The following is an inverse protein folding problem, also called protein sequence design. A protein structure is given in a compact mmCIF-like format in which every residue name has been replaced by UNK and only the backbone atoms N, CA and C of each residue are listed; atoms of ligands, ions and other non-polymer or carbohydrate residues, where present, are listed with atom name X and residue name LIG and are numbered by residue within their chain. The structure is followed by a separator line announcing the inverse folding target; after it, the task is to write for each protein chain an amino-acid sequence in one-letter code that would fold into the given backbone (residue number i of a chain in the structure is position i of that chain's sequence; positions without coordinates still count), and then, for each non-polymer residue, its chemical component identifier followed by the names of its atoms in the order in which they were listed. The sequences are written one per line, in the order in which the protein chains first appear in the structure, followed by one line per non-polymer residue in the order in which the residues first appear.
data_IF_068479068830
#
_entry.id   IF_068479068830
#
_cell.length_a   1.000
_cell.length_b   1.000
_cell.length_c   1.000
_cell.angle_alpha   90.00
_cell.angle_beta   90.00
_cell.angle_gamma   90.00
#
_symmetry.space_group_name_H-M   'P 1'
#
loop_
_entity.id
_entity.type
_entity.pdbx_description
1 polymer ?
#
# COMPACT_ATOMS: atom_id res chain seq x y z
N UNK A 1 -3.27 -22.79 -11.22
CA UNK A 1 -2.09 -22.26 -12.61
C UNK A 1 -3.40 -21.65 -13.26
N UNK A 2 -3.09 -19.88 -12.89
CA UNK A 2 -3.53 -18.75 -13.47
C UNK A 2 -3.80 -18.46 -15.14
N UNK A 3 -5.08 -18.29 -15.11
CA UNK A 3 -5.31 -18.44 -16.95
C UNK A 3 -4.96 -16.97 -17.41
N UNK A 4 -3.41 -17.71 -18.22
CA UNK A 4 -2.73 -16.67 -19.07
C UNK A 4 -3.52 -14.93 -19.63
N UNK A 5 -5.00 -15.34 -20.51
CA UNK A 5 -5.57 -14.66 -20.57
C UNK A 5 -6.22 -13.34 -19.33
N UNK A 6 -6.13 -13.72 -17.95
CA UNK A 6 -6.64 -12.75 -17.08
C UNK A 6 -5.01 -11.72 -17.26
N UNK A 7 -3.93 -12.45 -16.84
CA UNK A 7 -3.06 -11.41 -16.69
C UNK A 7 -2.82 -10.75 -17.76
N UNK A 8 -3.25 -10.80 -19.44
CA UNK A 8 -2.84 -10.11 -20.53
C UNK A 8 -4.01 -9.72 -20.55
N UNK A 9 -5.31 -9.37 -19.96
CA UNK A 9 -6.38 -8.35 -19.77
C UNK A 9 -6.21 -7.43 -18.18
N UNK A 10 -5.53 -7.93 -17.27
CA UNK A 10 -4.49 -7.13 -16.25
C UNK A 10 -3.55 -6.32 -16.53
N UNK A 11 -2.49 -6.35 -17.66
CA UNK A 11 -1.78 -5.43 -18.07
C UNK A 11 -2.50 -4.60 -19.01
N UNK A 12 -3.41 -5.16 -19.76
CA UNK A 12 -3.82 -4.16 -20.73
C UNK A 12 -4.44 -3.14 -20.24
N UNK A 13 -5.39 -3.46 -19.26
CA UNK A 13 -5.91 -2.28 -18.53
C UNK A 13 -5.02 -1.34 -17.72
N UNK A 14 -3.99 -1.58 -16.97
CA UNK A 14 -2.86 -1.12 -16.29
C UNK A 14 -2.24 -0.12 -17.29
N UNK A 15 -2.06 -1.04 -18.56
CA UNK A 15 -1.32 0.15 -19.44
C UNK A 15 -2.58 1.33 -20.12
N UNK A 16 -3.48 0.98 -20.04
CA UNK A 16 -4.24 2.07 -20.39
C UNK A 16 -4.57 2.99 -19.66
N UNK A 17 -4.33 2.48 -17.80
CA UNK A 17 -4.82 3.66 -17.15
C UNK A 17 -3.22 4.42 -16.81
N UNK A 18 -2.25 3.49 -16.86
CA UNK A 18 -0.45 4.37 -16.64
C UNK A 18 -1.12 5.52 -18.28
N UNK A 19 -1.14 5.44 -19.24
CA UNK A 19 -1.60 6.23 -20.24
C UNK A 19 -2.27 7.28 -19.74
N UNK A 20 -3.50 6.77 -19.33
CA UNK A 20 -4.13 7.66 -19.55
C UNK A 20 -3.75 8.91 -17.99
N UNK A 21 -3.56 8.51 -17.01
CA UNK A 21 -2.44 9.15 -15.89
C UNK A 21 -1.59 9.74 -16.54
N UNK A 22 -0.91 9.31 -17.05
CA UNK A 22 0.45 9.82 -17.44
C UNK A 22 0.22 11.69 -18.37
N UNK A 23 -1.28 11.27 -18.71
CA UNK A 23 -1.38 12.43 -19.55
C UNK A 23 -2.30 13.54 -18.70
N UNK A 24 -2.92 12.91 -17.90
CA UNK A 24 -3.27 13.70 -16.31
C UNK A 24 -2.21 14.05 -15.77
N UNK A 25 -1.79 13.61 -15.63
CA UNK A 25 -0.03 14.22 -14.30
C UNK A 25 0.72 15.04 -15.28
N UNK A 26 0.51 15.14 -16.54
CA UNK A 26 1.85 16.10 -17.18
C UNK A 26 0.87 17.30 -17.15
N UNK A 27 -0.66 17.58 -17.09
CA UNK A 27 -1.67 18.66 -16.98
C UNK A 27 -1.88 18.68 -15.77
N UNK A 28 -1.46 18.18 -14.60
CA UNK A 28 -1.68 18.47 -13.07
C UNK A 28 -0.69 19.29 -12.44
N UNK A 29 -1.27 20.51 -11.51
CA UNK A 29 -0.28 21.60 -11.28
C UNK A 29 0.01 20.68 -9.77
N UNK A 30 1.13 20.61 -9.38
CA UNK A 30 1.32 20.19 -8.18
C UNK A 30 0.92 21.27 -6.96
N UNK A 31 0.26 20.66 -6.24
CA UNK A 31 -0.39 21.26 -5.14
C UNK A 31 0.65 21.75 -3.53
N UNK A 32 0.20 22.51 -2.61
CA UNK A 32 1.01 22.93 -1.98
C UNK A 32 1.84 21.86 -1.03
N UNK A 33 0.37 21.39 -0.54
CA UNK A 33 1.28 19.43 -0.04
C UNK A 33 1.87 18.95 -0.29
N UNK A 34 1.72 18.48 -1.61
CA UNK A 34 2.68 17.98 -2.91
C UNK A 34 4.21 18.50 -2.52
N UNK A 35 4.11 19.72 -2.93
CA UNK A 35 5.35 20.39 -3.09
C UNK A 35 6.40 20.48 -1.22
N UNK A 36 5.50 20.52 0.00
CA UNK A 36 5.88 20.51 0.71
C UNK A 36 6.22 19.28 1.68
N UNK A 37 5.72 17.90 0.71
CA UNK A 37 6.33 16.56 1.09
C UNK A 37 7.32 16.76 0.37
N UNK A 38 7.48 17.15 -1.07
CA UNK A 38 8.69 17.10 -2.02
C UNK A 38 9.99 17.96 -1.08
N UNK A 39 9.78 19.24 -0.43
CA UNK A 39 10.53 20.02 0.54
C UNK A 39 11.13 19.71 1.21
N UNK A 40 10.57 18.89 2.20
CA UNK A 40 11.20 18.22 3.57
C UNK A 40 12.32 17.18 3.10
N UNK A 41 11.35 16.16 2.06
CA UNK A 41 12.23 15.22 1.69
C UNK A 41 13.43 15.60 1.08
N UNK A 42 14.03 16.68 0.37
CA UNK A 42 14.65 17.54 -0.74
C UNK A 42 15.90 18.38 0.27
N UNK A 43 15.33 19.18 1.43
CA UNK A 43 16.17 20.04 2.34
C UNK A 43 16.49 18.73 3.71
N UNK A 44 16.36 17.88 3.61
CA UNK A 44 16.64 17.12 4.69
C UNK A 44 17.97 16.34 4.42
N UNK A 45 19.21 16.61 5.22
CA UNK A 45 20.34 16.13 4.89
C UNK A 45 20.64 14.83 5.33
N UNK A 46 19.85 14.09 6.16
CA UNK A 46 19.83 12.64 6.38
C UNK A 46 18.58 12.47 7.21
N UNK A 47 18.52 10.97 7.09
CA UNK A 47 17.10 10.35 7.64
C UNK A 47 16.62 10.43 9.03
N UNK A 48 17.26 10.77 9.77
CA UNK A 48 17.20 11.24 10.96
C UNK A 48 17.22 12.87 11.33
N UNK A 49 17.45 14.21 10.01
CA UNK A 49 17.65 15.10 9.87
C UNK A 49 15.82 15.53 9.35
N UNK A 50 15.38 13.89 8.35
CA UNK A 50 13.93 14.24 8.09
C UNK A 50 12.82 13.77 8.80
N UNK A 51 13.23 12.84 10.02
CA UNK A 51 12.64 12.22 11.23
C UNK A 51 12.12 13.79 12.00
N UNK A 52 13.23 14.74 12.06
CA UNK A 52 13.36 15.86 13.40
C UNK A 52 12.31 16.86 12.28
N UNK A 53 12.28 16.83 10.93
CA UNK A 53 11.27 18.36 10.48
C UNK A 53 10.00 17.37 10.32
N UNK A 54 9.66 16.26 10.33
CA UNK A 54 8.44 15.72 10.37
C UNK A 54 7.66 15.93 11.90
N UNK A 55 8.24 16.38 12.51
CA UNK A 55 7.64 16.24 13.89
C UNK A 55 6.84 17.29 13.94
N UNK A 56 6.47 18.28 13.35
CA UNK A 56 5.10 19.40 12.47
C UNK A 56 4.12 18.76 11.48
N UNK A 57 4.53 17.91 10.60
CA UNK A 57 3.89 17.34 9.66
C UNK A 57 2.60 17.02 9.95
N UNK A 58 2.77 15.91 10.66
CA UNK A 58 1.30 15.45 11.32
C UNK A 58 1.16 14.08 10.41
N UNK A 59 1.59 13.44 9.11
CA UNK A 59 1.63 12.42 8.70
C UNK A 59 3.04 11.61 9.06
N UNK A 60 2.86 10.15 9.31
CA UNK A 60 4.25 9.50 8.93
C UNK A 60 5.15 9.58 8.26
N UNK A 61 6.50 9.34 8.21
CA UNK A 61 7.42 9.37 7.28
C UNK A 61 7.61 8.84 5.90
N UNK A 62 6.68 7.38 6.49
CA UNK A 62 6.93 6.54 5.05
C UNK A 62 6.83 7.21 3.81
N UNK A 63 5.90 8.12 3.24
CA UNK A 63 6.15 8.99 2.19
C UNK A 63 7.45 9.21 1.95
N UNK A 64 7.59 10.30 2.54
CA UNK A 64 9.01 10.94 2.68
C UNK A 64 10.32 10.25 2.76
N UNK A 65 10.19 9.16 2.95
CA UNK A 65 11.65 8.06 3.00
C UNK A 65 11.61 7.60 1.30
N UNK A 66 10.35 7.24 0.95
CA UNK A 66 10.29 7.28 -0.42
C UNK A 66 10.85 7.99 -1.58
N UNK A 67 10.40 9.54 -0.87
CA UNK A 67 11.18 10.64 -1.67
C UNK A 67 12.67 11.50 -1.84
N UNK A 68 13.04 11.27 -0.46
CA UNK A 68 14.58 11.36 0.22
C UNK A 68 14.76 10.74 -1.16
N UNK A 69 14.90 9.54 -1.41
CA UNK A 69 16.37 9.34 -2.74
C UNK A 69 16.15 9.72 -3.70
N UNK A 70 14.86 10.05 -4.28
CA UNK A 70 14.40 10.81 -5.29
C UNK A 70 15.04 12.18 -5.51
N UNK A 71 15.27 12.88 -4.30
CA UNK A 71 15.44 14.21 -4.39
C UNK A 71 17.20 14.32 -4.31
N UNK A 72 17.70 13.00 -4.57
CA UNK A 72 19.19 12.98 -4.82
C UNK A 72 19.50 13.02 -6.04
N UNK A 73 18.39 12.33 -6.96
CA UNK A 73 18.59 12.11 -8.40
C UNK A 73 18.21 13.41 -9.16
N UNK A 74 17.40 14.30 -8.71
CA UNK A 74 17.25 15.32 -9.57
C UNK A 74 16.40 16.48 -8.85
N UNK A 75 16.21 17.44 -8.38
CA UNK A 75 15.44 18.47 -7.73
C UNK A 75 14.41 19.00 -8.28
N UNK A 76 13.99 18.46 -9.40
CA UNK A 76 12.60 18.32 -10.13
C UNK A 76 11.39 17.67 -8.83
N UNK A 77 10.71 17.72 -8.56
CA UNK A 77 9.55 17.64 -8.02
C UNK A 77 8.53 16.31 -9.10
N UNK A 78 8.78 16.41 -10.14
CA UNK A 78 8.49 15.83 -11.10
C UNK A 78 8.30 13.89 -11.09
N UNK A 79 9.48 13.80 -10.28
CA UNK A 79 9.84 12.39 -10.18
C UNK A 79 8.76 11.80 -9.05
N UNK A 80 8.49 12.76 -8.01
CA UNK A 80 7.47 12.21 -7.48
C UNK A 80 5.99 11.89 -7.87
N UNK A 81 5.69 12.55 -8.98
CA UNK A 81 4.32 12.11 -9.67
C UNK A 81 4.68 10.69 -10.29
N UNK A 82 5.72 10.78 -11.27
CA UNK A 82 6.15 9.52 -11.63
C UNK A 82 5.97 8.26 -10.94
N UNK A 83 6.80 8.30 -9.41
CA UNK A 83 6.55 7.34 -8.37
C UNK A 83 5.59 7.35 -7.84
N UNK A 84 4.37 8.03 -7.47
CA UNK A 84 3.06 8.00 -7.70
C UNK A 84 2.26 7.33 -8.46
N UNK A 85 2.57 7.65 -9.91
CA UNK A 85 1.64 7.03 -10.84
C UNK A 85 2.30 5.65 -11.39
N UNK A 86 3.40 5.01 -10.81
CA UNK A 86 4.16 3.81 -10.42
C UNK A 86 3.50 3.01 -9.67
N UNK A 87 3.19 3.73 -8.48
CA UNK A 87 3.02 3.10 -7.33
C UNK A 87 1.26 2.42 -7.67
N UNK A 88 0.68 3.25 -7.79
CA UNK A 88 -0.39 3.78 -8.16
C UNK A 88 -0.88 2.62 -9.24
N UNK A 89 -0.49 2.21 -10.05
CA UNK A 89 -0.71 1.12 -11.87
C UNK A 89 -0.21 0.25 -11.00
N UNK A 90 0.94 -0.37 -9.90
CA UNK A 90 1.07 -1.81 -9.29
C UNK A 90 -0.35 -1.95 -9.16
N UNK A 91 -1.08 -0.91 -7.84
CA UNK A 91 -1.99 -1.29 -7.15
C UNK A 91 -3.19 -1.81 -8.05
N UNK A 92 -3.42 -1.10 -9.39
CA UNK A 92 -4.74 -0.95 -10.28
C UNK A 92 -3.90 -2.80 -10.35
N UNK A 93 -2.75 -3.06 -10.99
CA UNK A 93 -2.34 -4.53 -12.01
C UNK A 93 -2.98 -5.66 -10.73
N UNK A 94 -2.47 -5.32 -9.22
CA UNK A 94 -2.96 -6.59 -8.29
C UNK A 94 -4.36 -6.28 -8.55
N UNK A 95 -4.91 -5.15 -8.00
CA UNK A 95 -6.97 -5.39 -8.15
C UNK A 95 -7.17 -5.69 -9.25
N UNK A 96 -6.85 -5.38 -9.95
CA UNK A 96 -7.42 -6.28 -11.88
C UNK A 96 -7.29 -7.47 -11.69
N UNK A 97 -6.16 -7.74 -11.35
CA UNK A 97 -5.39 -9.74 -11.53
C UNK A 97 -6.20 -10.27 -10.28
N UNK A 98 -6.18 -9.72 -8.86
CA UNK A 98 -6.54 -11.03 -8.12
C UNK A 98 -7.58 -10.54 -7.43
N UNK A 99 -8.55 -9.16 -7.87
CA UNK A 99 -9.80 -8.97 -6.98
C UNK A 99 -10.92 -9.98 -7.82
N UNK A 100 -12.34 -10.71 -7.08
CA UNK A 100 -12.90 -11.24 -7.17
C UNK A 100 -14.38 -10.63 -8.08
N UNK A 101 -13.78 -9.27 -8.68
CA UNK A 101 -14.83 -8.58 -9.75
C UNK A 101 -15.17 -9.02 -10.80
N UNK A 102 -16.13 -8.34 -11.30
CA UNK A 102 -16.48 -8.29 -12.71
C UNK A 102 -15.87 -7.45 -13.58
N UNK A 103 -15.63 -7.16 -14.82
CA UNK A 103 -14.74 -6.54 -15.74
C UNK A 103 -15.11 -4.88 -15.72
N UNK A 104 -16.75 -4.65 -15.56
CA UNK A 104 -16.99 -3.58 -15.49
C UNK A 104 -17.06 -2.88 -13.97
N UNK A 105 -16.88 -3.62 -13.02
CA UNK A 105 -16.30 -3.45 -11.67
C UNK A 105 -14.96 -2.99 -11.52
N UNK A 106 -14.50 -3.58 -12.44
CA UNK A 106 -12.79 -3.42 -12.31
C UNK A 106 -12.40 -2.20 -13.08
N UNK A 107 -13.03 -2.21 -14.09
CA UNK A 107 -12.69 -0.66 -15.10
C UNK A 107 -13.62 0.53 -14.64
N UNK A 108 -14.61 0.66 -14.34
CA UNK A 108 -15.27 1.99 -13.05
C UNK A 108 -14.42 2.11 -11.33
N UNK A 109 -13.80 1.35 -11.12
CA UNK A 109 -12.69 1.23 -10.38
C UNK A 109 -11.81 1.70 -10.41
N UNK A 110 -11.12 1.65 -11.72
CA UNK A 110 -9.64 1.87 -11.70
C UNK A 110 -9.90 3.37 -12.57
N UNK A 111 -11.12 3.77 -13.07
CA UNK A 111 -11.40 5.06 -13.76
C UNK A 111 -12.24 5.82 -13.21
N UNK A 112 -12.35 5.40 -12.14
CA UNK A 112 -13.33 6.07 -10.84
C UNK A 112 -12.42 7.40 -10.49
N UNK A 113 -12.94 8.19 -10.14
CA UNK A 113 -11.97 9.28 -9.60
C UNK A 113 -10.96 9.45 -8.48
N UNK A 114 -11.72 8.84 -7.58
CA UNK A 114 -10.79 8.01 -6.41
C UNK A 114 -9.27 7.33 -7.06
N UNK A 115 -9.41 7.10 -7.85
CA UNK A 115 -8.11 5.85 -8.21
C UNK A 115 -7.34 6.49 -9.08
N UNK A 116 -8.06 7.47 -10.03
CA UNK A 116 -7.62 7.56 -11.34
C UNK A 116 -7.17 9.47 -11.02
N UNK A 117 -7.41 10.35 -9.82
CA UNK A 117 -7.62 11.37 -9.29
C UNK A 117 -6.51 11.54 -8.26
N UNK A 118 -7.16 11.26 -7.39
CA UNK A 118 -6.55 11.55 -5.77
C UNK A 118 -5.30 10.66 -5.23
N UNK A 119 -5.56 9.30 -5.81
CA UNK A 119 -4.49 8.19 -5.66
C UNK A 119 -3.42 7.92 -6.94
N UNK A 120 -3.82 8.94 -7.78
CA UNK A 120 -2.69 8.89 -8.92
C UNK A 120 -2.17 9.74 -9.44
N UNK A 121 -2.90 10.74 -9.09
CA UNK A 121 -2.55 12.31 -9.57
C UNK A 121 -1.75 13.02 -8.74
N UNK A 122 -2.85 13.30 -7.26
CA UNK A 122 -2.56 14.29 -6.23
C UNK A 122 -1.44 13.28 -5.26
N UNK A 123 -0.03 13.88 -5.34
CA UNK A 123 1.22 12.41 -5.07
C UNK A 123 1.21 12.55 -3.78
N UNK A 124 0.26 11.97 -2.75
CA UNK A 124 0.45 11.89 -1.50
C UNK A 124 0.85 10.36 -1.05
N UNK A 125 0.98 10.60 0.39
CA UNK A 125 1.43 9.02 1.20
C UNK A 125 0.19 8.04 1.16
N UNK A 126 -1.24 8.78 0.26
CA UNK A 126 -2.24 7.50 0.41
C UNK A 126 -2.09 6.64 -0.55
N UNK A 127 -1.72 6.83 -1.67
CA UNK A 127 -1.14 5.75 -2.80
C UNK A 127 -0.54 4.50 -2.13
N UNK A 128 0.69 4.83 -1.27
CA UNK A 128 1.24 3.84 -0.25
C UNK A 128 0.34 2.66 0.64
N UNK A 129 -0.88 3.36 1.12
CA UNK A 129 -1.78 2.91 2.13
C UNK A 129 -2.86 1.98 0.77
N UNK A 130 -3.23 2.39 -0.18
CA UNK A 130 -4.16 1.81 -0.86
C UNK A 130 -2.90 0.33 -1.33
N UNK A 131 -2.03 0.90 -1.60
CA UNK A 131 -1.41 -0.34 -2.51
C UNK A 131 -1.31 -1.52 -1.39
N UNK A 132 -0.57 -1.07 0.02
CA UNK A 132 -0.78 -1.89 0.83
C UNK A 132 -1.99 -2.26 1.78
N UNK A 133 -2.81 -1.77 1.24
CA UNK A 133 -4.06 -2.54 1.74
C UNK A 133 -4.27 -3.58 0.54
N UNK A 134 -4.32 -3.15 -1.03
CA UNK A 134 -4.45 -4.18 -1.89
C UNK A 134 -3.80 -5.57 -1.37
N UNK A 135 -2.05 -5.19 -1.19
CA UNK A 135 -1.18 -6.73 -1.05
C UNK A 135 -1.87 -7.15 -0.08
N UNK A 136 -2.40 -6.73 0.81
CA UNK A 136 -3.04 -7.35 2.25
C UNK A 136 -3.98 -7.90 1.95
N UNK A 137 -4.87 -8.15 0.76
CA UNK A 137 -6.20 -8.60 0.56
C UNK A 137 -5.20 -9.72 -0.64
N UNK A 138 -4.46 -9.55 -1.37
CA UNK A 138 -4.13 -10.67 -1.91
C UNK A 138 -3.36 -12.01 -1.22
N UNK A 139 -2.97 -11.42 -0.12
CA UNK A 139 -2.26 -12.41 1.12
C UNK A 139 -3.35 -12.76 1.85
N UNK A 140 -4.15 -12.28 1.86
CA UNK A 140 -5.44 -12.51 2.91
C UNK A 140 -6.06 -13.69 2.87
N UNK A 141 -6.43 -14.77 1.49
CA UNK A 141 -6.43 -15.99 1.20
C UNK A 141 -5.82 -17.37 1.95
N UNK A 142 -4.35 -16.50 2.13
CA UNK A 142 -3.39 -17.76 2.80
C UNK A 142 -2.21 -17.21 3.77
N UNK A 143 -3.30 -16.17 4.74
CA UNK A 143 -2.53 -15.32 5.55
C UNK A 143 -1.30 -15.62 6.01
N UNK A 144 -1.99 -17.25 6.81
CA UNK A 144 -1.33 -17.62 8.40
C UNK A 144 -0.65 -18.35 7.38
N UNK A 145 0.17 -18.81 6.54
CA UNK A 145 1.23 -19.45 5.83
C UNK A 145 2.02 -18.54 5.14
N UNK A 146 1.92 -17.36 5.19
CA UNK A 146 2.85 -16.39 5.05
C UNK A 146 2.81 -14.74 5.90
N UNK A 147 2.18 -15.37 7.38
CA UNK A 147 1.84 -13.96 8.46
C UNK A 147 3.35 -13.23 8.38
N UNK A 148 4.65 -13.22 8.00
CA UNK A 148 5.49 -12.78 8.43
C UNK A 148 5.69 -11.33 7.19
N UNK A 149 5.16 -11.99 6.23
CA UNK A 149 4.95 -11.10 4.80
C UNK A 149 3.34 -9.71 5.38
N UNK A 150 2.34 -10.65 6.14
CA UNK A 150 1.12 -9.68 6.51
C UNK A 150 1.57 -8.88 7.75
N UNK A 151 2.34 -9.29 8.07
CA UNK A 151 2.72 -8.24 9.47
C UNK A 151 3.67 -7.32 9.13
N UNK A 152 4.67 -7.39 8.04
CA UNK A 152 5.48 -6.53 7.57
C UNK A 152 5.16 -5.61 6.73
N UNK A 153 3.56 -5.78 5.72
CA UNK A 153 2.73 -5.08 5.20
C UNK A 153 1.77 -4.38 6.24
N UNK A 154 1.14 -4.86 7.34
CA UNK A 154 0.38 -4.38 8.45
C UNK A 154 1.30 -2.99 9.17
N UNK A 155 2.59 -3.34 9.01
CA UNK A 155 3.73 -2.31 9.56
C UNK A 155 3.66 -1.40 9.41
N UNK A 156 4.01 -1.19 7.65
CA UNK A 156 3.97 -0.40 7.16
C UNK A 156 2.87 0.36 6.55
N UNK A 157 1.69 -0.21 6.50
CA UNK A 157 0.23 0.11 6.03
C UNK A 157 0.18 1.33 7.47
N UNK A 158 0.70 0.91 8.73
CA UNK A 158 0.24 1.78 9.71
C UNK A 158 1.22 3.21 10.05
N UNK A 159 2.29 3.36 8.88
CA UNK A 159 2.87 4.50 8.89
C UNK A 159 2.83 4.94 7.37
N UNK A 160 1.68 5.01 6.88
CA UNK A 160 1.16 5.45 5.91
C UNK A 160 0.63 6.89 6.55
N UNK A 161 -0.46 6.54 6.77
CA UNK A 161 -1.62 7.44 7.42
C UNK A 161 -2.44 7.19 8.64
N UNK A 162 -2.83 8.32 9.46
CA UNK A 162 -3.58 7.70 11.04
C UNK A 162 -4.17 6.88 10.06
N UNK A 163 -5.30 7.23 9.11
CA UNK A 163 -6.30 6.67 8.46
C UNK A 163 -6.22 5.26 8.25
N UNK A 164 -4.60 4.90 7.95
CA UNK A 164 -4.70 3.14 7.57
C UNK A 164 -4.21 2.73 8.92
N UNK A 165 -3.77 3.59 10.01
CA UNK A 165 -2.80 3.28 11.63
C UNK A 165 -4.68 2.38 12.17
N UNK A 166 -5.41 2.91 12.10
CA UNK A 166 -6.63 3.03 12.32
C UNK A 166 -7.70 1.55 11.56
N UNK A 167 -7.44 1.45 10.14
CA UNK A 167 -7.70 0.10 9.51
C UNK A 167 -6.65 -1.07 9.45
N UNK A 168 -5.02 -0.40 10.40
CA UNK A 168 -4.55 -1.82 10.84
C UNK A 168 -4.73 -2.25 12.16
N UNK A 169 -4.97 -1.37 13.04
CA UNK A 169 -5.56 -1.56 14.29
C UNK A 169 -6.70 -2.45 13.99
N UNK A 170 -7.81 -2.06 13.58
CA UNK A 170 -8.97 -2.81 13.35
C UNK A 170 -8.89 -4.48 12.44
N UNK A 171 -7.72 -4.39 11.45
CA UNK A 171 -7.58 -5.86 11.04
C UNK A 171 -6.79 -6.49 11.99
N UNK A 172 -5.80 -5.71 12.81
CA UNK A 172 -4.91 -6.96 13.90
C UNK A 172 -5.93 -6.83 14.85
N UNK A 173 -7.07 -6.83 15.30
CA UNK A 173 -7.54 -7.64 16.33
C UNK A 173 -8.46 -8.53 15.47
N UNK A 174 -9.11 -8.24 14.82
CA UNK A 174 -9.83 -8.98 13.62
C UNK A 174 -9.13 -10.25 13.19
N UNK A 175 -7.83 -10.01 13.04
CA UNK A 175 -6.59 -11.28 12.70
C UNK A 175 -6.36 -12.19 14.29
N UNK A 176 -6.09 -11.45 15.34
CA UNK A 176 -5.85 -11.64 16.55
C UNK A 176 -6.89 -12.76 16.70
N UNK A 177 -8.36 -12.44 17.13
CA UNK A 177 -9.70 -12.75 17.42
C UNK A 177 -9.65 -13.96 16.67
N UNK A 178 -9.66 -14.07 15.10
CA UNK A 178 -9.28 -14.99 14.36
C UNK A 178 -8.57 -16.51 14.56
N UNK A 179 -7.10 -16.03 14.89
CA UNK A 179 -6.39 -16.71 15.53
C UNK A 179 -6.73 -17.65 16.88
N UNK A 180 -6.68 -17.06 17.63
CA UNK A 180 -7.17 -17.58 19.44
C UNK A 180 -8.61 -18.14 18.70
N UNK A 181 -9.55 -17.82 18.25
CA UNK A 181 -11.16 -18.59 18.61
C UNK A 181 -11.41 -18.81 16.85
N UNK A 182 -11.44 -18.42 15.88
CA UNK A 182 -11.53 -18.89 15.07
C UNK A 182 -11.50 -20.69 13.90
N UNK A 183 -10.41 -21.13 15.17
CA UNK A 183 -10.69 -22.65 15.27
C UNK A 183 -11.73 -23.07 14.96
N UNK A 184 -12.86 -22.61 15.81
CA UNK A 184 -13.82 -23.13 16.41
C UNK A 184 -15.28 -22.84 15.30
N UNK A 185 -14.54 -22.35 14.28
CA UNK A 185 -16.24 -21.82 13.22
C UNK A 185 -15.02 -21.95 11.96
N UNK A 186 -14.00 -22.35 11.27
CA UNK A 186 -13.85 -22.10 10.78
C UNK A 186 -12.12 -23.39 9.97
N UNK A 187 -13.18 -24.65 9.49
CA UNK A 187 -12.35 -25.83 8.80
C UNK A 187 -11.38 -25.72 7.92
N UNK A 188 -11.21 -24.51 7.23
CA UNK A 188 -10.49 -24.33 6.55
C UNK A 188 -8.99 -23.32 7.03
N UNK A 189 -8.88 -22.52 8.08
CA UNK A 189 -8.68 -22.12 8.57
C UNK A 189 -7.12 -22.86 9.64
N UNK A 190 -7.89 -23.88 10.76
CA UNK A 190 -7.15 -24.89 11.07
C UNK A 190 -6.69 -25.76 10.51
N UNK A 191 -6.90 -26.27 9.12
CA UNK A 191 -5.83 -26.92 7.80
C UNK A 191 -4.73 -25.67 7.21
N UNK A 192 -5.02 -24.55 7.36
CA UNK A 192 -4.27 -23.60 6.98
C UNK A 192 -2.97 -23.61 7.78
N UNK A 193 -3.21 -23.30 9.40
CA UNK A 193 -2.51 -23.29 10.88
C UNK A 193 -1.50 -24.38 10.72
N UNK A 194 -2.49 -25.09 10.74
CA UNK A 194 -1.98 -26.84 11.32
C UNK A 194 -1.11 -27.89 9.43
N UNK A 195 -0.74 -26.45 8.43
CA UNK A 195 0.13 -26.31 7.54
C UNK A 195 1.05 -25.60 8.03
N UNK A 196 1.35 -25.08 8.69
CA UNK A 196 2.35 -24.42 9.35
C UNK A 196 3.18 -24.79 10.06
N UNK A 197 4.60 -25.71 9.86
CA UNK A 197 5.84 -26.30 10.70
C UNK A 197 6.11 -25.89 12.04
N UNK A 198 5.84 -24.62 11.78
CA UNK A 198 6.17 -23.68 13.11
C UNK A 198 5.33 -22.75 13.53
N UNK A 199 5.17 -22.50 14.37
CA UNK A 199 3.58 -21.26 15.11
C UNK A 199 4.99 -19.53 14.85
N UNK A 200 6.11 -19.96 14.99
CA UNK A 200 7.36 -18.92 15.27
C UNK A 200 6.62 -17.67 14.21
N UNK A 201 6.69 -17.85 12.93
CA UNK A 201 6.51 -16.81 11.95
C UNK A 201 5.28 -15.94 11.98
N UNK A 202 4.49 -16.46 12.76
CA UNK A 202 2.61 -16.09 13.28
C UNK A 202 3.13 -15.18 14.50
N UNK A 203 4.00 -15.17 15.47
CA UNK A 203 3.89 -14.44 16.57
C UNK A 203 5.10 -13.31 16.15
N UNK A 204 6.15 -13.69 15.04
CA UNK A 204 6.76 -12.44 14.67
C UNK A 204 5.47 -11.49 13.99
N UNK A 205 4.50 -12.24 13.06
CA UNK A 205 3.80 -10.99 12.36
C UNK A 205 3.13 -10.31 13.35
N UNK A 206 2.88 -11.43 14.34
CA UNK A 206 2.21 -10.18 15.57
C UNK A 206 2.88 -9.23 15.87
N UNK A 207 4.26 -9.37 16.62
CA UNK A 207 4.98 -8.49 16.84
C UNK A 207 5.19 -7.55 15.68
N UNK A 208 5.14 -7.56 14.29
CA UNK A 208 5.44 -6.45 13.83
C UNK A 208 4.48 -6.01 13.35
N UNK A 209 3.11 -6.42 13.65
CA UNK A 209 1.83 -5.29 13.68
C UNK A 209 1.91 -4.84 14.75
N UNK A 210 2.13 -4.90 16.01
CA UNK A 210 2.32 -4.26 17.57
C UNK A 210 2.91 -3.56 17.28
N UNK A 211 4.75 -3.25 16.89
CA UNK A 211 5.21 -2.41 16.77
C UNK A 211 4.61 -1.36 15.89
N UNK A 212 4.41 -1.39 14.85
CA UNK A 212 4.22 -0.56 13.55
C UNK A 212 2.71 0.02 14.50
N UNK A 213 2.01 -0.26 15.21
CA UNK A 213 0.72 -0.11 15.78
C UNK A 213 1.28 1.62 16.66
N UNK A 214 2.12 0.99 17.87
CA UNK A 214 2.89 1.64 19.08
C UNK A 214 3.97 3.09 18.93
N UNK A 215 4.82 2.70 17.59
CA UNK A 215 6.11 3.36 16.48
C UNK A 215 5.14 4.75 15.19
#
# INVERSE_FOLDING_TARGET
MMDKKDERYALGLTFLFLVVGAFTASHHEMWRDEIQAWLLARDSTSVFNLFAHLKYEGHPGLWHLCLMPLSRITHSPVVMQMLHLLITSVTVYLFVRYAPFNWFQKLLFCFGYLILYEYAIVARNYALGLLLITIFCVLFKERYKRFVWVGCVLFLLAHTSVHALIVTIAIGIVLCCEYFFGGRFLKSLNQEIGAVDSKRPIWIGFALIGVGIIT
#
